data_IF_626700786946
#
_entry.id   IF_626700786946
#
_cell.length_a   1.000
_cell.length_b   1.000
_cell.length_c   1.000
_cell.angle_alpha   90.00
_cell.angle_beta   90.00
_cell.angle_gamma   90.00
#
_symmetry.space_group_name_H-M   'P 1'
#
loop_
_entity.id
_entity.type
_entity.pdbx_description
1 polymer ?
#
# COMPACT_ATOMS: atom_id res chain seq x y z
N UNK A 1 -24.12 -9.79 2.50
CA UNK A 1 -23.67 -8.41 3.33
C UNK A 1 -22.49 -7.80 3.32
N UNK A 2 -21.84 -8.36 2.66
CA UNK A 2 -20.69 -8.12 1.98
C UNK A 2 -19.98 -7.55 0.98
N UNK A 3 -20.70 -6.67 0.54
CA UNK A 3 -20.53 -5.82 -0.82
C UNK A 3 -19.47 -4.21 -0.06
N UNK A 4 -18.54 -3.69 -1.04
CA UNK A 4 -18.01 -3.00 -0.64
C UNK A 4 -17.96 -1.73 -0.39
N UNK A 5 -17.71 -0.95 1.04
CA UNK A 5 -18.21 0.20 1.07
C UNK A 5 -16.84 1.62 0.83
N UNK A 6 -16.94 2.34 0.43
CA UNK A 6 -15.87 2.97 0.67
C UNK A 6 -15.84 3.97 1.71
N UNK A 7 -14.33 4.02 2.15
CA UNK A 7 -14.22 4.56 3.72
C UNK A 7 -13.81 5.95 3.17
N UNK A 8 -14.00 6.91 3.53
CA UNK A 8 -13.41 8.02 3.24
C UNK A 8 -13.09 8.74 4.68
N UNK A 9 -11.84 9.63 4.73
CA UNK A 9 -11.52 10.61 5.69
C UNK A 9 -12.23 11.68 5.93
N UNK A 10 -11.83 12.40 6.90
CA UNK A 10 -12.77 13.52 7.12
C UNK A 10 -12.66 14.39 6.66
N UNK A 11 -11.48 14.75 5.68
CA UNK A 11 -11.44 15.91 4.81
C UNK A 11 -12.01 14.89 3.18
N UNK A 12 -13.02 13.86 3.37
CA UNK A 12 -13.11 13.35 1.79
C UNK A 12 -12.26 12.65 1.33
N UNK A 13 -11.05 12.27 1.77
CA UNK A 13 -9.64 11.33 1.03
C UNK A 13 -10.30 9.93 1.14
N UNK A 14 -10.24 9.44 0.43
CA UNK A 14 -10.63 7.44 0.44
C UNK A 14 -8.91 6.80 1.27
N UNK A 15 -10.03 6.39 2.44
CA UNK A 15 -8.95 5.89 3.70
C UNK A 15 -8.90 4.11 2.52
N UNK A 16 -9.75 3.51 2.83
CA UNK A 16 -10.14 2.11 2.56
C UNK A 16 -11.55 1.50 2.05
N UNK A 17 -11.67 0.62 1.97
CA UNK A 17 -12.81 -0.20 1.30
C UNK A 17 -13.20 -1.35 2.34
N UNK A 18 -14.37 -0.89 2.98
CA UNK A 18 -14.67 -2.05 3.77
C UNK A 18 -16.30 -2.84 3.74
N UNK A 19 -16.60 -3.92 4.57
CA UNK A 19 -17.89 -4.34 4.13
C UNK A 19 -18.89 -3.53 4.48
N UNK A 20 -19.95 -4.24 4.01
CA UNK A 20 -21.40 -3.49 4.55
C UNK A 20 -21.67 -3.04 6.31
N UNK A 21 -21.31 -4.91 6.70
CA UNK A 21 -21.28 -5.24 8.38
C UNK A 21 -20.46 -4.21 8.88
N UNK A 22 -19.27 -3.99 8.56
CA UNK A 22 -18.13 -3.05 9.39
C UNK A 22 -18.67 -1.65 9.40
N UNK A 23 -19.21 -1.07 8.03
CA UNK A 23 -19.49 0.39 7.95
C UNK A 23 -20.64 0.63 8.79
N UNK A 24 -22.02 -0.66 8.70
CA UNK A 24 -22.79 0.50 9.86
C UNK A 24 -22.26 -0.04 11.04
N UNK A 25 -21.86 -0.95 11.26
CA UNK A 25 -21.10 -0.94 12.95
C UNK A 25 -20.32 0.58 13.25
N UNK A 26 -19.90 0.87 12.48
CA UNK A 26 -19.18 2.45 12.53
C UNK A 26 -19.92 3.58 12.27
N UNK A 27 -21.48 3.07 11.84
CA UNK A 27 -22.22 4.27 11.48
C UNK A 27 -23.16 4.53 12.81
N UNK A 28 -23.20 3.13 13.41
CA UNK A 28 -24.35 2.64 14.73
C UNK A 28 -23.51 3.40 15.82
N UNK A 29 -22.25 3.04 16.00
CA UNK A 29 -21.13 3.47 17.14
C UNK A 29 -20.77 5.19 16.88
N UNK A 30 -21.95 5.99 16.26
CA UNK A 30 -21.42 7.07 15.71
C UNK A 30 -20.00 7.91 15.14
N UNK A 31 -19.12 7.07 14.84
CA UNK A 31 -17.85 6.54 14.22
C UNK A 31 -17.75 7.24 12.82
N UNK A 32 -18.66 7.26 11.94
CA UNK A 32 -19.18 7.72 10.59
C UNK A 32 -20.41 8.18 10.16
N UNK A 33 -20.36 9.03 9.11
CA UNK A 33 -21.83 9.68 8.50
C UNK A 33 -22.17 9.00 7.29
N UNK A 34 -22.74 7.96 7.01
CA UNK A 34 -23.14 8.12 5.47
C UNK A 34 -23.46 9.25 4.51
N UNK A 35 -22.27 8.99 3.75
CA UNK A 35 -22.46 10.50 2.41
C UNK A 35 -23.10 9.90 1.31
N UNK A 36 -23.34 8.09 1.43
CA UNK A 36 -24.06 7.88 -0.17
C UNK A 36 -24.80 6.84 0.25
N UNK A 37 -26.14 6.47 0.16
CA UNK A 37 -26.97 5.41 -0.11
C UNK A 37 -26.64 4.76 -1.53
N UNK A 38 -26.13 3.83 -1.70
CA UNK A 38 -25.99 3.56 -3.23
C UNK A 38 -26.98 2.20 -3.47
N UNK A 39 -27.00 1.29 -2.28
CA UNK A 39 -27.50 0.11 -2.42
C UNK A 39 -28.76 -0.55 -2.39
N UNK A 40 -29.99 -0.09 -1.47
CA UNK A 40 -31.32 -0.18 -0.96
C UNK A 40 -30.98 0.14 0.40
N UNK A 41 -32.16 -0.67 1.02
CA UNK A 41 -32.30 -1.28 2.67
C UNK A 41 -32.05 -2.20 2.95
N UNK A 42 -31.39 -2.65 4.20
CA UNK A 42 -31.09 -3.62 5.15
C UNK A 42 -32.06 -4.05 6.22
N UNK A 43 -33.16 -4.70 6.08
CA UNK A 43 -34.67 -5.01 7.14
C UNK A 43 -33.83 -6.06 7.99
N UNK A 44 -34.60 -5.42 9.27
CA UNK A 44 -34.91 -6.14 10.55
C UNK A 44 -35.97 -6.29 11.01
N UNK A 45 -36.10 -6.94 11.84
CA UNK A 45 -38.35 -7.62 12.03
C UNK A 45 -39.04 -6.69 11.93
N UNK A 46 -38.37 -5.09 12.54
CA UNK A 46 -39.07 -3.54 13.20
C UNK A 46 -38.35 -2.72 12.33
N UNK A 47 -37.50 -2.44 11.90
CA UNK A 47 -36.66 -1.13 10.79
C UNK A 47 -35.97 -1.78 9.82
N UNK A 48 -35.88 -0.53 9.01
CA UNK A 48 -35.30 -0.62 7.46
C UNK A 48 -34.14 0.37 7.73
N UNK A 49 -32.91 0.18 7.77
CA UNK A 49 -31.46 1.00 7.37
C UNK A 49 -30.92 0.99 6.24
N UNK A 50 -30.97 2.36 5.52
CA UNK A 50 -30.22 2.12 4.36
C UNK A 50 -28.83 1.74 4.33
N UNK A 51 -28.44 0.89 3.35
CA UNK A 51 -27.36 0.04 3.05
C UNK A 51 -26.55 1.34 2.58
N UNK A 52 -25.30 1.49 3.14
CA UNK A 52 -24.42 2.53 2.44
C UNK A 52 -23.39 1.72 2.07
N UNK A 53 -22.93 2.60 0.76
CA UNK A 53 -22.31 2.83 -0.02
C UNK A 53 -20.95 3.41 -0.08
N UNK A 54 -20.66 4.54 0.32
CA UNK A 54 -20.09 5.35 1.08
C UNK A 54 -20.34 5.74 2.31
N UNK A 55 -19.17 6.24 3.09
CA UNK A 55 -18.99 6.54 4.79
C UNK A 55 -18.13 6.90 4.68
N UNK A 56 -18.02 8.46 5.66
CA UNK A 56 -17.24 9.26 6.12
C UNK A 56 -17.02 9.21 7.67
N UNK A 57 -15.77 8.98 7.95
CA UNK A 57 -15.16 9.09 9.15
C UNK A 57 -15.44 10.57 9.65
N UNK A 58 -15.70 10.31 11.45
CA UNK A 58 -15.98 11.82 11.88
C UNK A 58 -14.79 12.31 12.67
N UNK A 59 -13.41 11.63 12.68
CA UNK A 59 -12.32 12.19 13.35
C UNK A 59 -11.52 11.76 11.92
N UNK A 60 -10.30 12.74 11.99
CA UNK A 60 -9.21 13.16 11.20
C UNK A 60 -8.11 11.69 11.08
N UNK A 61 -8.18 10.95 9.99
CA UNK A 61 -7.13 9.58 10.24
C UNK A 61 -5.88 10.03 9.88
N UNK A 62 -4.67 10.24 10.32
CA UNK A 62 -3.53 10.47 9.52
C UNK A 62 -2.86 9.12 9.25
N UNK A 63 -3.14 8.32 8.05
CA UNK A 63 -2.63 7.15 7.70
C UNK A 63 -1.17 7.48 7.37
N UNK A 64 -0.10 7.09 8.34
CA UNK A 64 1.16 6.97 8.20
C UNK A 64 1.86 6.62 6.61
N UNK A 65 2.49 7.51 5.67
CA UNK A 65 2.80 6.56 4.35
C UNK A 65 3.67 5.54 4.57
N UNK A 66 3.07 4.35 3.71
CA UNK A 66 3.34 2.97 3.82
C UNK A 66 5.16 3.20 3.62
N UNK A 67 5.98 3.27 4.12
CA UNK A 67 7.20 2.62 4.27
C UNK A 67 7.53 1.50 3.45
N UNK A 68 8.06 1.61 2.20
CA UNK A 68 8.46 0.60 1.26
C UNK A 68 10.04 -0.35 1.68
N UNK A 69 9.60 -1.23 1.87
CA UNK A 69 10.80 -2.15 2.38
C UNK A 69 11.71 -2.46 1.57
N UNK A 70 12.60 -2.39 1.90
CA UNK A 70 14.10 -2.55 1.14
C UNK A 70 14.29 -4.23 0.98
N UNK A 71 13.06 -4.30 -0.18
CA UNK A 71 13.75 -5.88 -1.06
C UNK A 71 14.09 -5.99 -2.07
N UNK A 72 14.92 -7.26 -2.83
CA UNK A 72 14.95 -7.31 -3.65
C UNK A 72 14.23 -6.94 -4.92
N UNK A 73 12.98 -6.94 -5.11
CA UNK A 73 11.65 -6.62 -5.69
C UNK A 73 11.38 -4.93 -6.17
N UNK A 74 11.99 -4.25 -4.92
CA UNK A 74 11.51 -2.75 -4.99
C UNK A 74 13.01 -2.48 -5.42
N UNK A 75 14.23 -3.06 -4.94
CA UNK A 75 15.39 -2.37 -5.53
C UNK A 75 15.33 -2.27 -7.03
N UNK A 76 15.33 -3.85 -7.44
CA UNK A 76 14.97 -4.13 -8.99
C UNK A 76 13.73 -2.51 -9.87
N UNK A 77 12.50 -2.75 -9.02
CA UNK A 77 11.59 -1.53 -9.32
C UNK A 77 12.51 0.10 -9.55
N UNK A 78 12.89 0.33 -8.70
CA UNK A 78 13.31 1.39 -8.35
C UNK A 78 14.55 1.67 -9.52
N UNK A 79 15.19 0.65 -9.85
CA UNK A 79 16.16 0.71 -10.63
C UNK A 79 16.13 0.56 -12.29
N UNK A 80 14.66 0.52 -12.36
CA UNK A 80 13.82 0.22 -13.69
C UNK A 80 14.11 -1.20 -14.56
N UNK A 81 14.72 -2.69 -13.54
CA UNK A 81 15.58 -3.77 -14.02
C UNK A 81 16.28 -3.43 -14.92
N UNK A 82 17.64 -2.65 -14.19
CA UNK A 82 18.49 -1.96 -15.48
C UNK A 82 19.78 -1.95 -14.27
N UNK A 83 20.78 -2.70 -14.79
CA UNK A 83 22.14 -2.87 -14.16
C UNK A 83 22.57 -1.37 -14.18
N UNK A 84 22.51 -1.09 -12.63
CA UNK A 84 23.80 0.84 -12.27
C UNK A 84 25.26 0.65 -12.73
N UNK A 85 25.73 -0.64 -13.07
CA UNK A 85 26.59 -0.34 -13.90
C UNK A 85 27.19 -0.22 -15.02
N UNK A 86 26.36 -1.10 -15.54
CA UNK A 86 26.58 -0.88 -17.30
C UNK A 86 25.37 -0.68 -17.89
N UNK A 87 24.36 -0.22 -17.40
CA UNK A 87 23.08 -0.02 -17.76
C UNK A 87 22.22 -0.92 -18.62
N UNK A 88 22.53 -1.83 -18.99
CA UNK A 88 21.49 -2.66 -19.96
C UNK A 88 20.73 -3.33 -18.50
N UNK A 89 19.44 -3.37 -19.56
CA UNK A 89 18.63 -4.19 -18.70
C UNK A 89 18.66 -6.23 -19.28
N UNK A 90 18.65 -6.63 -18.60
CA UNK A 90 18.81 -7.90 -18.53
C UNK A 90 17.45 -8.74 -17.66
N UNK A 91 17.18 -10.05 -18.21
CA UNK A 91 16.16 -10.50 -17.61
C UNK A 91 16.65 -11.84 -16.02
N UNK A 92 18.59 -11.41 -16.07
CA UNK A 92 18.74 -12.09 -14.96
C UNK A 92 19.75 -10.71 -14.17
N UNK A 93 19.17 -10.46 -13.24
CA UNK A 93 19.53 -9.28 -12.16
C UNK A 93 19.71 -9.80 -11.02
N UNK A 94 20.62 -9.11 -10.10
CA UNK A 94 21.21 -9.56 -8.87
C UNK A 94 21.31 -8.38 -7.61
N UNK A 95 21.41 -8.43 -7.10
CA UNK A 95 21.42 -7.23 -6.03
C UNK A 95 23.04 -6.95 -5.18
N UNK A 96 24.01 -5.93 -5.63
CA UNK A 96 25.08 -5.62 -4.89
C UNK A 96 25.20 -4.48 -4.24
N UNK A 97 25.90 -4.71 -3.08
CA UNK A 97 26.55 -3.73 -2.07
C UNK A 97 27.46 -2.36 -2.86
N UNK A 98 27.37 -1.46 -3.01
CA UNK A 98 27.75 -0.42 -4.02
C UNK A 98 29.48 -0.13 -3.08
N UNK A 99 29.52 -0.21 -1.88
CA UNK A 99 30.68 -0.05 -0.45
C UNK A 99 29.82 -1.97 -0.36
N UNK A 100 31.23 -2.87 -0.60
CA UNK A 100 30.90 -4.02 0.03
C UNK A 100 30.97 -4.15 1.98
N UNK A 101 30.03 -5.49 1.85
CA UNK A 101 29.83 -5.82 3.49
C UNK A 101 30.83 -5.39 3.81
N UNK A 102 32.60 -6.27 3.90
CA UNK A 102 33.50 -6.55 4.31
C UNK A 102 33.98 -5.15 4.73
N UNK A 103 34.01 -4.33 3.85
CA UNK A 103 34.53 -2.78 4.22
C UNK A 103 33.71 -2.14 4.50
N UNK A 104 32.44 -2.08 5.52
CA UNK A 104 31.27 -1.46 6.52
C UNK A 104 30.36 -1.24 5.49
N UNK A 105 30.26 -1.47 4.22
CA UNK A 105 28.93 -1.39 3.41
C UNK A 105 27.54 -1.83 4.33
N UNK A 106 26.41 -1.20 4.52
CA UNK A 106 25.38 -1.68 5.08
C UNK A 106 24.77 -1.60 4.22
N UNK A 107 23.65 -2.53 4.35
CA UNK A 107 21.93 -3.02 3.52
C UNK A 107 21.36 -1.77 3.59
N UNK A 108 21.59 -0.92 2.92
CA UNK A 108 20.63 0.86 2.80
C UNK A 108 20.42 0.96 1.32
N UNK A 109 19.22 1.34 1.14
CA UNK A 109 18.40 2.07 -0.33
C UNK A 109 19.80 2.89 -0.85
N UNK A 110 20.57 3.52 -0.05
CA UNK A 110 22.05 4.26 -0.70
C UNK A 110 22.94 3.24 -1.08
N UNK A 111 23.53 2.05 -0.27
CA UNK A 111 24.30 1.60 -1.21
C UNK A 111 23.63 -0.07 -1.74
N UNK A 112 22.57 -0.21 -1.58
CA UNK A 112 22.15 -1.28 -2.37
C UNK A 112 21.56 -1.31 -3.52
N UNK A 113 21.91 -1.95 -4.38
CA UNK A 113 21.71 -1.71 -6.36
C UNK A 113 21.17 -2.55 -7.05
N UNK A 114 20.94 -2.65 -8.61
CA UNK A 114 20.79 -3.97 -9.35
C UNK A 114 22.01 -4.08 -10.39
N UNK A 115 22.62 -5.25 -9.66
CA UNK A 115 23.86 -5.55 -10.95
C UNK A 115 23.37 -6.53 -11.79
N UNK A 116 23.90 -6.69 -13.15
CA UNK A 116 23.95 -8.17 -13.90
C UNK A 116 25.07 -8.64 -12.94
N UNK A 117 24.76 -10.02 -13.57
CA UNK A 117 26.09 -11.65 -12.63
C UNK A 117 27.27 -10.77 -13.04
N UNK A 118 27.36 -10.59 -14.90
CA UNK A 118 28.57 -10.32 -15.19
C UNK A 118 29.66 -8.94 -14.04
N UNK A 119 28.41 -7.83 -14.41
CA UNK A 119 29.32 -6.09 -13.14
C UNK A 119 29.38 -6.87 -11.88
N UNK A 120 28.31 -7.80 -10.94
CA UNK A 120 28.30 -8.29 -9.80
C UNK A 120 29.82 -8.89 -9.96
N UNK A 121 29.81 -9.94 -10.72
CA UNK A 121 31.35 -10.71 -10.58
C UNK A 121 32.18 -9.80 -10.51
N UNK A 122 32.67 -8.99 -11.86
CA UNK A 122 33.40 -8.16 -11.86
C UNK A 122 34.19 -7.70 -10.45
N UNK A 123 33.31 -7.07 -9.84
CA UNK A 123 33.32 -6.23 -8.34
C UNK A 123 33.78 -7.18 -7.23
N UNK A 124 33.34 -8.20 -7.44
CA UNK A 124 33.52 -9.19 -6.12
C UNK A 124 34.78 -9.91 -5.85
#
# INVERSE_FOLDING_TARGET
>A
MQAPVLVLNANFEPINVCTTRRAIGLILAGKAAMVVNGRGYIHTVSQAFPRPSVIRLERMIHRPRPRVKLTRREIFRRDNYTCQYCGRRTPMLTVDHVLPRHLGGKHTWTNVVTACPACNHRKG
#
